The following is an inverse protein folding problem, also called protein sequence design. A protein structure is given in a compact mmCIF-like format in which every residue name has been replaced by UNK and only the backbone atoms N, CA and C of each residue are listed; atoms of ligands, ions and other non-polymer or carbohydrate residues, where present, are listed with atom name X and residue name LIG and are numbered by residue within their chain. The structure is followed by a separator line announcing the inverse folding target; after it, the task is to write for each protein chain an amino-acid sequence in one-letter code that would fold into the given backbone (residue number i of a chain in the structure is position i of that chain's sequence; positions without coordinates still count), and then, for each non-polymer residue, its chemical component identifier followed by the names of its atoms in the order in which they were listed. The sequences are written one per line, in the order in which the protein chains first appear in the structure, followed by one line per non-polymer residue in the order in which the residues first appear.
data_IF_570990674710
#
_entry.id   IF_570990674710
#
_cell.length_a   1.000
_cell.length_b   1.000
_cell.length_c   1.000
_cell.angle_alpha   90.00
_cell.angle_beta   90.00
_cell.angle_gamma   90.00
#
_symmetry.space_group_name_H-M   'P 1'
#
loop_
_entity.id
_entity.type
_entity.pdbx_description
1 polymer ?
#
# COMPACT_ATOMS: atom_id res chain seq x y z
N UNK A 1 -6.16 12.71 7.61
CA UNK A 1 -5.86 13.31 6.33
C UNK A 1 -6.80 14.62 5.63
N UNK A 2 -7.69 14.63 6.22
CA UNK A 2 -8.60 15.68 5.88
C UNK A 2 -7.84 17.50 5.36
N UNK A 3 -7.30 17.85 6.43
CA UNK A 3 -7.03 19.25 5.99
C UNK A 3 -5.20 19.38 6.02
N UNK A 4 -4.58 18.45 5.60
CA UNK A 4 -3.20 18.21 5.27
C UNK A 4 -2.88 17.96 4.01
N UNK A 5 -2.10 19.14 3.71
CA UNK A 5 -1.53 19.07 1.95
C UNK A 5 -0.10 18.28 2.43
N UNK A 6 -0.07 16.99 1.86
CA UNK A 6 1.03 16.02 1.62
C UNK A 6 1.76 16.56 0.50
N UNK A 7 3.31 17.16 1.06
CA UNK A 7 3.98 17.63 0.33
C UNK A 7 5.45 17.00 -0.12
N UNK A 8 6.14 15.61 1.02
CA UNK A 8 7.02 15.45 0.72
C UNK A 8 6.77 13.62 1.19
N UNK A 9 7.74 12.79 0.44
CA UNK A 9 7.63 11.40 1.05
C UNK A 9 7.62 10.82 2.58
N UNK A 10 7.01 9.81 3.17
CA UNK A 10 6.96 9.77 3.94
C UNK A 10 6.74 10.83 5.36
N UNK A 11 5.62 11.74 4.58
CA UNK A 11 4.85 12.75 5.32
C UNK A 11 3.55 11.75 6.04
N UNK A 12 2.68 11.33 4.73
CA UNK A 12 1.41 10.10 5.10
C UNK A 12 1.57 9.15 4.77
N UNK A 13 1.51 7.66 5.24
CA UNK A 13 1.53 6.44 4.72
C UNK A 13 0.26 6.38 4.68
N UNK A 14 -0.44 4.58 3.93
CA UNK A 14 -1.90 4.49 4.08
C UNK A 14 -1.89 2.31 3.83
N UNK A 15 -2.59 2.46 4.46
CA UNK A 15 -2.59 0.69 4.86
C UNK A 15 -4.07 0.80 4.17
N UNK A 16 -4.51 -0.67 3.52
CA UNK A 16 -5.78 -0.94 2.84
C UNK A 16 -5.35 -2.74 2.94
N UNK A 17 -6.39 -3.65 2.47
CA UNK A 17 -6.84 -5.18 2.50
C UNK A 17 -7.61 -5.05 1.37
N UNK A 18 -7.34 -5.54 0.37
CA UNK A 18 -8.18 -6.12 -0.70
C UNK A 18 -8.24 -7.79 -1.08
N UNK A 19 -9.07 -8.17 -1.53
CA UNK A 19 -9.14 -9.63 -2.44
C UNK A 19 -8.64 -10.20 -3.33
N UNK A 20 -7.53 -11.80 -3.13
CA UNK A 20 -7.34 -11.99 -4.86
C UNK A 20 -7.73 -12.63 -5.06
N UNK A 21 -8.34 -12.72 -6.30
CA UNK A 21 -9.55 -13.73 -6.82
C UNK A 21 -8.34 -15.44 -7.25
N UNK A 22 -8.66 -16.63 -6.96
CA UNK A 22 -7.54 -17.61 -7.12
C UNK A 22 -8.54 -18.55 -8.18
N UNK A 23 -7.93 -19.31 -8.75
CA UNK A 23 -8.73 -20.66 -9.52
C UNK A 23 -9.85 -21.20 -8.63
N UNK A 24 -9.02 -21.42 -7.34
CA UNK A 24 -10.40 -21.54 -6.45
C UNK A 24 -10.34 -20.74 -5.01
N UNK A 25 -11.17 -20.44 -4.84
CA UNK A 25 -11.21 -19.35 -3.77
C UNK A 25 -10.65 -17.96 -3.96
N UNK A 26 -10.02 -17.30 -2.72
CA UNK A 26 -9.72 -15.89 -2.43
C UNK A 26 -8.54 -16.70 -1.79
N UNK A 27 -7.45 -15.35 -1.65
CA UNK A 27 -6.79 -14.77 -1.15
C UNK A 27 -6.42 -12.92 -0.31
N UNK A 28 -5.99 -13.05 0.98
CA UNK A 28 -6.39 -11.65 1.18
C UNK A 28 -4.84 -11.06 0.76
N UNK A 29 -4.87 -9.54 0.36
CA UNK A 29 -3.91 -8.89 -0.07
C UNK A 29 -3.76 -7.28 0.87
N UNK A 30 -2.87 -7.67 1.44
CA UNK A 30 -2.14 -5.91 2.29
C UNK A 30 -1.38 -5.23 2.02
N UNK A 31 -1.19 -4.13 1.61
CA UNK A 31 -0.34 -3.04 0.88
C UNK A 31 -0.33 -1.91 1.79
N UNK A 32 0.62 -1.27 1.89
CA UNK A 32 1.08 -0.09 2.41
C UNK A 32 1.55 0.77 1.36
N UNK A 33 1.38 1.76 1.27
CA UNK A 33 1.67 2.94 0.07
C UNK A 33 2.32 4.29 0.73
N UNK A 34 2.86 5.13 0.24
CA UNK A 34 3.66 6.22 0.68
C UNK A 34 2.45 7.28 -0.03
N UNK A 35 2.26 7.87 0.39
CA UNK A 35 0.61 8.96 -0.24
C UNK A 35 1.14 9.64 -1.31
N UNK A 36 2.82 10.47 -0.94
CA UNK A 36 3.21 11.97 -1.66
C UNK A 36 3.26 10.65 -3.21
N UNK A 37 4.60 9.79 -3.14
CA UNK A 37 4.80 9.29 -3.88
C UNK A 37 3.77 8.31 -4.79
N UNK A 38 2.91 7.60 -4.25
CA UNK A 38 2.44 6.40 -4.41
C UNK A 38 2.92 5.47 -4.64
N UNK A 39 4.57 5.41 -3.77
CA UNK A 39 4.85 3.74 -3.76
C UNK A 39 4.68 3.12 -2.79
N UNK A 40 4.61 1.33 -3.36
CA UNK A 40 3.94 0.52 -2.66
C UNK A 40 5.28 -0.01 -1.84
N UNK A 41 5.42 0.39 -0.34
CA UNK A 41 6.56 0.29 0.35
C UNK A 41 6.51 -1.28 1.00
N UNK A 42 5.27 -1.90 0.84
CA UNK A 42 5.28 -3.33 1.30
C UNK A 42 3.82 -3.87 1.37
N UNK A 43 4.32 -5.56 1.31
CA UNK A 43 2.60 -5.89 1.03
C UNK A 43 2.93 -7.24 1.52
N UNK A 44 1.89 -8.26 1.84
CA UNK A 44 1.50 -9.12 2.03
C UNK A 44 0.12 -10.09 1.45
N UNK A 45 0.69 -11.25 1.23
CA UNK A 45 -0.51 -12.50 0.79
C UNK A 45 -0.80 -12.97 2.16
N UNK A 46 -2.10 -13.66 2.12
CA UNK A 46 -2.70 -13.86 3.79
C UNK A 46 -4.26 -15.11 3.44
N UNK A 47 -3.96 -16.37 3.71
CA UNK A 47 -5.09 -17.02 3.46
C UNK A 47 -6.39 -16.96 4.45
N UNK A 48 -5.85 -15.69 5.26
CA UNK A 48 -6.58 -15.55 6.96
C UNK A 48 -6.66 -14.19 6.89
N UNK A 49 -7.42 -13.48 7.41
CA UNK A 49 -7.80 -11.88 7.72
C UNK A 49 -7.49 -12.02 9.18
N UNK A 50 -6.45 -11.76 9.59
CA UNK A 50 -5.33 -11.59 10.83
C UNK A 50 -5.12 -10.40 11.26
N UNK A 51 -4.81 -10.06 12.17
CA UNK A 51 -3.40 -8.99 12.41
C UNK A 51 -1.98 -8.98 11.84
N UNK A 52 -2.01 -10.55 12.35
CA UNK A 52 -0.30 -10.69 11.97
C UNK A 52 0.10 -10.44 10.45
N UNK A 53 -0.40 -10.59 9.17
CA UNK A 53 0.29 -10.25 8.38
C UNK A 53 0.35 -8.36 7.98
N UNK A 54 -0.49 -8.02 8.22
CA UNK A 54 -0.10 -6.31 8.26
C UNK A 54 0.40 -5.66 9.50
N UNK A 55 0.43 -6.43 10.53
CA UNK A 55 1.58 -6.32 11.32
C UNK A 55 3.26 -6.36 10.73
N UNK A 56 3.19 -7.54 9.90
CA UNK A 56 3.97 -8.11 8.74
C UNK A 56 4.67 -6.75 8.24
N UNK A 57 3.36 -6.40 7.35
CA UNK A 57 3.82 -5.76 6.59
C UNK A 57 3.97 -4.22 6.61
N UNK A 58 3.59 -3.68 8.07
CA UNK A 58 3.87 -2.37 8.59
C UNK A 58 5.35 -2.38 9.30
N UNK A 59 6.07 -3.74 9.88
CA UNK A 59 7.42 -4.08 10.15
C UNK A 59 8.78 -3.40 9.18
N UNK A 60 8.06 -4.50 7.96
CA UNK A 60 8.79 -4.17 6.37
C UNK A 60 9.25 -2.62 6.41
N UNK A 61 8.05 -2.53 6.29
CA UNK A 61 8.01 -0.83 5.69
C UNK A 61 8.82 0.36 6.50
N UNK A 62 8.51 0.38 8.06
CA UNK A 62 9.06 0.70 9.28
C UNK A 62 10.78 0.89 9.10
N UNK A 63 11.13 -1.02 9.25
CA UNK A 63 12.64 -1.11 8.50
C UNK A 63 12.98 -0.42 7.61
N UNK A 64 12.92 -0.86 6.50
CA UNK A 64 13.43 0.45 5.02
C UNK A 64 13.33 1.33 4.94
N UNK A 65 12.57 2.36 5.10
CA UNK A 65 11.83 3.97 4.95
C UNK A 65 11.51 4.79 5.85
N UNK A 66 11.70 3.53 7.34
CA UNK A 66 11.61 5.06 8.50
C UNK A 66 10.67 4.76 8.69
N UNK A 67 9.74 5.54 9.87
CA UNK A 67 8.26 5.78 10.80
C UNK A 67 8.22 7.55 9.70
N UNK A 68 6.57 7.17 9.58
CA UNK A 68 6.02 8.52 8.68
C UNK A 68 5.50 9.25 9.89
N UNK A 69 5.42 10.59 9.50
CA UNK A 69 4.74 11.54 10.08
C UNK A 69 3.17 10.94 10.50
N UNK A 70 2.64 10.34 9.74
CA UNK A 70 0.86 9.99 9.48
C UNK A 70 0.92 8.74 9.17
N UNK A 71 -0.02 7.76 9.62
CA UNK A 71 -0.28 6.75 9.40
C UNK A 71 -1.70 6.37 9.07
N UNK A 72 -2.72 6.31 7.96
CA UNK A 72 -3.88 6.21 7.74
C UNK A 72 -4.19 5.26 7.22
N UNK A 73 -5.28 4.84 8.02
CA UNK A 73 -6.32 3.54 7.88
C UNK A 73 -7.88 4.02 7.29
N UNK A 74 -8.57 2.44 7.30
CA UNK A 74 -10.02 2.29 7.79
C UNK A 74 -9.97 2.34 9.10
N UNK A 75 -11.35 1.44 9.37
CA UNK A 75 -11.90 1.05 10.93
C UNK A 75 -11.48 0.18 11.25
N UNK A 76 -11.42 -0.44 9.85
CA UNK A 76 -11.10 -2.13 9.93
C UNK A 76 -10.69 -2.79 11.31
N UNK A 77 -11.20 -3.75 12.00
CA UNK A 77 -10.47 -4.46 13.08
C UNK A 77 -8.96 -4.82 13.60
N UNK A 78 -8.44 -5.42 12.32
CA UNK A 78 -6.96 -5.22 12.00
C UNK A 78 -6.11 -4.49 12.41
N UNK A 79 -6.43 -2.78 12.23
CA UNK A 79 -6.03 -1.62 12.48
C UNK A 79 -6.07 -1.13 13.12
N UNK A 80 -7.39 -1.47 13.99
CA UNK A 80 -8.04 -0.56 15.42
C UNK A 80 -7.07 -1.80 16.76
N UNK A 81 -6.85 -3.05 16.20
CA UNK A 81 -6.57 -3.89 17.43
C UNK A 81 -5.08 -2.81 17.94
N UNK A 82 -5.47 -3.70 19.34
CA UNK A 82 -4.25 -2.61 20.37
C UNK A 82 -2.21 -3.15 19.60
N UNK A 83 -2.67 -4.19 18.99
CA UNK A 83 -0.82 -4.72 19.01
C UNK A 83 -0.76 -3.55 17.50
N UNK A 84 -1.38 -3.29 16.28
CA UNK A 84 -1.29 -2.86 15.49
C UNK A 84 -1.60 -1.14 16.19
N UNK A 85 -2.06 -1.07 16.91
CA UNK A 85 -2.03 0.87 17.29
C UNK A 85 -1.05 1.12 18.16
N UNK A 86 -0.39 0.22 18.68
CA UNK A 86 0.89 0.21 20.06
C UNK A 86 1.98 -0.28 18.84
N UNK A 87 2.22 -0.49 17.98
CA UNK A 87 3.33 -0.61 16.99
C UNK A 87 3.82 0.58 16.44
N UNK A 88 2.50 0.97 15.65
CA UNK A 88 2.32 2.87 15.33
C UNK A 88 3.16 3.83 16.44
N UNK A 89 1.98 3.65 17.71
CA UNK A 89 2.85 4.65 19.00
C UNK A 89 3.84 4.61 19.60
N UNK A 90 4.33 3.37 19.58
CA UNK A 90 5.91 3.15 19.59
C UNK A 90 7.32 3.63 18.31
N UNK A 91 6.57 4.07 17.34
CA UNK A 91 7.36 4.69 16.51
C UNK A 91 7.08 5.85 16.47
N UNK A 92 6.21 6.71 17.54
CA UNK A 92 6.05 8.08 17.24
C UNK A 92 5.41 8.76 16.53
N UNK A 93 4.40 7.97 15.57
CA UNK A 93 3.56 7.79 14.18
C UNK A 93 2.04 8.41 14.90
N UNK A 94 1.50 9.31 14.36
CA UNK A 94 0.19 9.87 14.96
C UNK A 94 -0.80 8.96 13.44
N UNK A 95 -1.89 8.60 14.24
CA UNK A 95 -2.48 7.77 13.52
C UNK A 95 -3.85 8.34 13.19
N UNK A 96 -3.97 8.43 11.99
CA UNK A 96 -5.11 9.01 10.97
C UNK A 96 -6.10 7.69 10.70
N UNK A 97 -7.67 7.94 11.11
CA UNK A 97 -8.79 6.77 10.84
C UNK A 97 -9.93 7.62 9.71
N UNK A 98 -9.80 6.87 8.88
CA UNK A 98 -10.88 7.21 7.75
C UNK A 98 -12.49 7.40 8.72
N UNK A 99 -13.13 8.07 8.67
CA UNK A 99 -14.52 8.24 8.77
C UNK A 99 -15.24 7.84 8.37
N UNK A 100 -16.63 7.67 8.50
CA UNK A 100 -17.79 7.37 8.08
C UNK A 100 -17.63 8.25 6.49
N UNK A 101 -17.64 7.85 5.61
CA UNK A 101 -17.86 8.26 3.95
C UNK A 101 -16.59 9.17 3.60
N UNK A 102 -15.84 8.97 4.30
CA UNK A 102 -14.46 9.45 3.95
C UNK A 102 -13.31 8.91 2.74
N UNK A 103 -14.15 8.35 1.85
CA UNK A 103 -13.32 7.78 0.51
C UNK A 103 -12.16 8.36 -0.08
N UNK A 104 -11.63 9.41 0.38
CA UNK A 104 -10.89 10.21 0.07
C UNK A 104 -9.67 10.28 0.50
N UNK A 105 -9.63 9.80 1.37
CA UNK A 105 -8.49 9.82 2.21
C UNK A 105 -7.89 7.96 1.75
N UNK A 106 -8.55 7.42 1.18
CA UNK A 106 -7.75 5.94 0.70
C UNK A 106 -7.72 5.91 -0.87
N UNK A 107 -8.16 7.51 -1.60
CA UNK A 107 -8.02 7.36 -3.08
C UNK A 107 -6.66 6.61 -3.79
N UNK A 108 -5.78 7.16 -3.33
CA UNK A 108 -4.79 6.38 -4.00
C UNK A 108 -4.02 4.79 -3.86
N UNK A 109 -4.78 4.60 -2.26
CA UNK A 109 -4.32 2.76 -2.52
C UNK A 109 -5.58 2.07 -3.35
N UNK A 110 -6.63 2.63 -3.07
CA UNK A 110 -7.98 2.32 -3.86
C UNK A 110 -7.47 2.23 -5.42
N UNK A 111 -7.06 3.55 -6.02
CA UNK A 111 -6.25 3.76 -7.83
C UNK A 111 -5.21 2.24 -7.88
N UNK A 112 -4.41 2.24 -6.60
CA UNK A 112 -3.45 0.72 -6.83
C UNK A 112 -4.17 -0.79 -6.74
N UNK A 113 -5.30 -0.41 -5.60
CA UNK A 113 -5.94 -2.06 -6.24
C UNK A 113 -6.72 -2.11 -7.72
N UNK A 114 -7.66 -1.49 -8.33
CA UNK A 114 -7.80 -1.05 -9.54
C UNK A 114 -6.67 -1.48 -10.83
N UNK A 115 -5.20 -0.90 -10.51
CA UNK A 115 -4.52 -1.19 -11.20
C UNK A 115 -3.61 -2.16 -11.33
N UNK A 116 -3.54 -2.94 -10.32
CA UNK A 116 -3.70 -4.62 -9.91
C UNK A 116 -4.22 -5.72 -10.39
N UNK A 117 -5.91 -5.11 -10.57
CA UNK A 117 -7.02 -5.72 -10.41
C UNK A 117 -7.00 -6.22 -12.18
N UNK A 118 -6.89 -5.00 -12.82
CA UNK A 118 -7.19 -4.92 -14.11
C UNK A 118 -5.76 -5.17 -14.96
N UNK A 119 -5.05 -4.85 -14.31
CA UNK A 119 -3.49 -4.89 -15.66
C UNK A 119 -3.29 -6.24 -14.98
N UNK A 120 -3.02 -6.66 -13.93
CA UNK A 120 -2.51 -8.33 -13.62
C UNK A 120 -3.46 -9.19 -13.59
N UNK A 121 -4.37 -9.17 -12.11
CA UNK A 121 -5.01 -10.21 -11.14
C UNK A 121 -6.34 -10.84 -12.17
N UNK A 122 -6.77 -9.74 -13.19
CA UNK A 122 -7.83 -10.24 -13.69
C UNK A 122 -7.66 -10.74 -14.95
N UNK A 123 -6.53 -11.11 -15.61
CA UNK A 123 -5.88 -11.27 -17.04
C UNK A 123 -5.49 -12.92 -16.45
N UNK A 124 -5.00 -13.05 -15.32
CA UNK A 124 -4.60 -14.62 -14.59
C UNK A 124 -5.83 -15.57 -13.79
N UNK A 125 -5.53 -16.43 -13.28
CA UNK A 125 -6.19 -17.31 -12.29
C UNK A 125 -5.00 -18.17 -11.89
N UNK A 126 -5.12 -17.57 -10.69
CA UNK A 126 -3.52 -18.31 -9.70
C UNK A 126 -4.01 -19.21 -9.84
N UNK A 127 -3.27 -20.72 -9.51
CA UNK A 127 -3.54 -22.19 -8.89
C UNK A 127 -3.10 -22.10 -7.66
N UNK A 128 -1.74 -21.64 -7.33
CA UNK A 128 -1.28 -21.42 -6.23
C UNK A 128 -0.83 -19.67 -5.15
N UNK A 129 -1.44 -19.75 -3.69
CA UNK A 129 -0.40 -18.94 -3.19
C UNK A 129 0.70 -18.11 -3.92
N UNK A 130 1.60 -19.12 -4.15
CA UNK A 130 3.22 -19.03 -3.96
C UNK A 130 2.90 -18.35 -5.92
N UNK A 131 2.23 -19.02 -6.64
CA UNK A 131 2.38 -18.24 -8.30
C UNK A 131 1.61 -16.72 -7.95
N UNK A 132 0.48 -16.76 -7.01
CA UNK A 132 -0.21 -15.09 -6.68
C UNK A 132 1.05 -14.05 -6.21
N UNK A 133 1.99 -15.09 -5.61
CA UNK A 133 2.39 -13.92 -4.65
C UNK A 133 4.31 -13.37 -5.88
N UNK A 134 4.59 -14.33 -6.19
CA UNK A 134 5.51 -14.24 -7.19
C UNK A 134 5.27 -13.50 -8.23
N UNK A 135 4.02 -13.33 -9.12
CA UNK A 135 3.60 -12.32 -10.22
C UNK A 135 2.68 -11.27 -9.43
N UNK A 136 2.04 -11.20 -8.63
CA UNK A 136 1.56 -9.75 -7.78
C UNK A 136 3.34 -9.06 -7.16
N UNK A 137 4.41 -9.65 -6.81
CA UNK A 137 5.89 -9.17 -6.41
C UNK A 137 6.47 -8.45 -7.86
N UNK A 138 5.99 -9.40 -8.78
CA UNK A 138 6.50 -8.47 -10.23
C UNK A 138 5.80 -7.23 -10.75
N UNK A 139 4.74 -7.25 -10.29
CA UNK A 139 3.91 -6.37 -10.74
C UNK A 139 4.28 -4.77 -10.01
N UNK A 140 4.29 -5.33 -8.81
CA UNK A 140 4.50 -4.35 -7.48
C UNK A 140 5.90 -3.72 -8.17
N UNK A 141 7.04 -4.65 -8.72
CA UNK A 141 8.39 -3.84 -9.40
C UNK A 141 7.84 -3.23 -10.24
N UNK A 142 6.84 -3.68 -10.61
CA UNK A 142 6.59 -2.75 -12.43
C UNK A 142 6.02 -1.50 -11.89
N UNK A 143 5.04 -1.51 -11.09
CA UNK A 143 3.98 -0.53 -10.43
C UNK A 143 5.03 0.46 -9.71
N UNK A 144 6.47 0.47 -8.91
CA UNK A 144 7.16 1.44 -8.80
C UNK A 144 7.68 1.63 -9.83
N UNK A 145 8.53 0.87 -10.41
CA UNK A 145 9.80 1.20 -11.00
C UNK A 145 9.37 1.77 -12.45
N UNK A 146 8.57 1.59 -13.30
CA UNK A 146 7.95 1.24 -14.67
C UNK A 146 6.80 1.99 -15.29
N UNK A 147 5.95 1.75 -14.23
CA UNK A 147 4.47 2.53 -14.32
C UNK A 147 4.31 3.87 -14.10
N UNK A 148 4.44 4.54 -15.31
CA UNK A 148 4.18 5.77 -15.12
C UNK A 148 2.57 6.60 -14.66
N UNK A 149 2.57 7.57 -13.67
CA UNK A 149 1.18 8.05 -13.47
C UNK A 149 1.25 9.52 -14.16
N UNK A 150 -0.05 10.10 -14.57
CA UNK A 150 -0.90 11.16 -14.89
C UNK A 150 -0.40 12.31 -13.51
N UNK A 151 -0.97 11.76 -12.75
CA UNK A 151 -0.80 12.44 -11.50
C UNK A 151 0.58 12.92 -11.00
N UNK A 152 1.74 12.13 -11.19
CA UNK A 152 2.91 12.19 -10.63
C UNK A 152 4.02 12.86 -11.77
N UNK A 153 3.10 13.67 -12.53
CA UNK A 153 3.07 14.50 -13.83
C UNK A 153 4.53 13.23 -14.75
N UNK A 154 3.77 12.51 -14.70
CA UNK A 154 4.28 11.02 -16.28
C UNK A 154 5.61 10.23 -15.30
N UNK A 155 5.97 10.20 -13.98
CA UNK A 155 6.72 10.05 -13.28
C UNK A 155 6.55 8.68 -12.35
N UNK A 156 7.45 8.03 -12.52
CA UNK A 156 6.95 6.54 -11.72
C UNK A 156 6.70 7.12 -10.52
N UNK A 157 6.32 5.87 -9.56
CA UNK A 157 6.44 5.96 -7.51
C UNK A 157 7.37 6.24 -7.31
N UNK A 158 8.83 5.63 -8.14
CA UNK A 158 10.27 5.47 -7.14
C UNK A 158 10.81 6.86 -7.56
N UNK A 159 10.53 7.25 -8.88
CA UNK A 159 11.33 8.45 -9.46
C UNK A 159 10.64 9.65 -8.68
N UNK A 160 9.38 9.62 -7.97
CA UNK A 160 8.44 10.65 -7.25
C UNK A 160 9.22 10.56 -5.80
N UNK A 161 9.40 9.20 -5.22
CA UNK A 161 9.70 8.96 -3.91
C UNK A 161 11.49 9.57 -3.84
N UNK A 162 11.91 8.58 -4.47
CA UNK A 162 13.60 9.50 -4.59
C UNK A 162 13.91 10.38 -4.64
N UNK A 163 13.47 11.09 -5.38
CA UNK A 163 13.07 12.80 -5.91
C UNK A 163 14.45 12.54 -7.15
N UNK A 164 14.15 11.52 -7.77
CA UNK A 164 15.05 11.60 -9.25
C UNK A 164 15.03 12.14 -10.44
N UNK A 165 14.80 13.08 -11.04
CA UNK A 165 14.48 13.46 -12.27
C UNK A 165 14.77 12.33 -13.25
N UNK A 166 14.11 12.04 -14.59
CA UNK A 166 14.15 11.59 -15.25
C UNK A 166 15.25 12.45 -16.15
N UNK A 167 16.41 12.21 -16.08
CA UNK A 167 17.47 12.55 -17.27
C UNK A 167 17.19 11.67 -18.25
N UNK A 168 16.95 13.02 -19.00
CA UNK A 168 17.02 12.50 -21.12
C UNK A 168 18.50 12.07 -20.82
N UNK A 169 18.88 10.71 -20.82
CA UNK A 169 20.32 9.95 -21.72
C UNK A 169 20.63 11.00 -23.21
#
# INVERSE_FOLDING_TARGET
LRDIEVTYPNQAWAIDITYIPMAKGFLYLVAIIDWFSRKVLSWRLSNTMDTSFCLEALEEALKHYGPPDIFNSDQGSQFTSAEFTQALLDHGIRISMDGKGRWVDNVFIERLWRSLKYEEVYLKAYTTPREAELEIGNYMVFYNEERNHQGLNDLTPDETYFGRQRYAA
#
